data_IF_887875379935
#
_entry.id   IF_887875379935
#
_cell.length_a   1.000
_cell.length_b   1.000
_cell.length_c   1.000
_cell.angle_alpha   90.00
_cell.angle_beta   90.00
_cell.angle_gamma   90.00
#
_symmetry.space_group_name_H-M   'P 1'
#
loop_
_entity.id
_entity.type
_entity.pdbx_description
1 polymer ?
#
# COMPACT_ATOMS: atom_id res chain seq x y z
N UNK A 1 0.97 4.34 8.73
CA UNK A 1 0.66 4.89 7.57
C UNK A 1 1.61 5.65 7.32
N UNK A 2 2.66 6.45 8.87
CA UNK A 2 3.51 7.50 8.59
C UNK A 2 4.90 6.54 7.50
N UNK A 3 5.22 5.42 7.75
CA UNK A 3 6.26 4.33 7.04
C UNK A 3 5.83 4.56 5.80
N UNK A 4 4.08 4.27 5.25
CA UNK A 4 4.10 4.70 3.72
C UNK A 4 4.60 5.87 3.43
N UNK A 5 3.83 6.91 3.56
CA UNK A 5 4.60 8.41 3.43
C UNK A 5 5.58 8.88 3.44
N UNK A 6 6.53 8.44 4.22
CA UNK A 6 8.27 8.06 4.21
C UNK A 6 8.73 7.59 2.78
N UNK A 7 7.85 6.82 2.60
CA UNK A 7 8.54 5.84 1.53
C UNK A 7 8.12 6.51 0.44
N UNK A 8 7.57 7.02 0.05
CA UNK A 8 6.94 7.46 -1.07
C UNK A 8 7.60 9.50 -1.51
N UNK A 9 7.70 9.87 -0.31
CA UNK A 9 8.77 11.09 -0.41
C UNK A 9 10.25 10.17 -0.73
N UNK A 10 10.93 9.79 -0.41
CA UNK A 10 12.41 9.01 -0.65
C UNK A 10 12.35 8.84 -2.25
N UNK A 11 11.29 7.75 -2.78
CA UNK A 11 11.42 7.17 -3.97
C UNK A 11 11.07 9.00 -4.72
N UNK A 12 10.02 9.76 -4.77
CA UNK A 12 9.97 11.12 -5.25
C UNK A 12 11.21 11.70 -5.36
N UNK A 13 12.12 11.86 -4.04
CA UNK A 13 13.40 12.42 -4.26
C UNK A 13 14.12 11.87 -5.11
N UNK A 14 14.68 10.41 -5.01
CA UNK A 14 15.21 9.12 -5.68
C UNK A 14 14.90 9.71 -7.53
N UNK A 15 13.80 9.74 -7.47
CA UNK A 15 13.42 10.10 -9.05
C UNK A 15 13.79 11.66 -9.52
N UNK A 16 13.87 12.63 -8.57
CA UNK A 16 14.39 14.06 -9.14
C UNK A 16 16.39 13.61 -8.92
N UNK A 17 16.79 13.05 -8.29
CA UNK A 17 18.23 12.65 -8.73
C UNK A 17 18.34 12.19 -10.13
N UNK A 18 17.66 10.87 -10.43
CA UNK A 18 17.79 10.24 -11.38
C UNK A 18 17.94 11.25 -12.78
N UNK A 19 16.38 12.03 -12.26
CA UNK A 19 16.28 13.25 -13.76
C UNK A 19 17.34 13.86 -13.73
N UNK A 20 17.97 14.52 -12.98
CA UNK A 20 19.48 15.42 -12.58
C UNK A 20 20.51 14.76 -13.71
N UNK A 21 20.32 13.78 -13.41
CA UNK A 21 21.59 12.52 -13.91
C UNK A 21 21.62 12.39 -14.97
N UNK A 22 20.09 11.93 -15.46
CA UNK A 22 20.47 12.25 -16.81
C UNK A 22 20.38 13.28 -17.45
N UNK A 23 19.85 14.37 -17.31
CA UNK A 23 20.15 15.86 -17.59
C UNK A 23 21.35 16.05 -17.78
N UNK A 24 22.64 16.12 -16.82
CA UNK A 24 24.06 16.33 -16.85
C UNK A 24 24.53 15.58 -17.39
N UNK A 25 24.12 14.17 -17.90
CA UNK A 25 24.80 12.97 -18.70
C UNK A 25 24.42 13.47 -20.18
N UNK A 26 23.39 14.00 -20.28
CA UNK A 26 22.98 14.48 -21.52
C UNK A 26 23.59 15.81 -22.39
N UNK A 27 23.77 16.86 -21.26
CA UNK A 27 24.75 17.77 -21.55
C UNK A 27 25.85 17.27 -21.71
N UNK A 28 26.66 16.99 -21.29
CA UNK A 28 27.91 16.15 -21.36
C UNK A 28 28.48 15.41 -22.78
N UNK A 29 27.07 14.45 -23.32
CA UNK A 29 27.16 14.37 -24.23
C UNK A 29 27.01 14.56 -25.52
N UNK A 30 26.74 16.12 -25.59
CA UNK A 30 26.22 16.93 -26.26
C UNK A 30 27.55 17.75 -26.66
N UNK A 31 28.47 17.74 -25.54
CA UNK A 31 29.80 18.29 -25.56
C UNK A 31 30.85 18.15 -25.85
N UNK A 32 30.90 16.43 -25.76
CA UNK A 32 32.11 15.62 -25.75
C UNK A 32 31.94 14.92 -27.28
N UNK A 33 33.10 15.14 -28.26
CA UNK A 33 33.54 14.85 -29.62
C UNK A 33 34.18 13.19 -29.97
N UNK A 34 34.46 12.71 -28.31
CA UNK A 34 35.11 11.38 -28.24
C UNK A 34 33.66 10.03 -28.85
N UNK A 35 33.54 9.05 -29.58
CA UNK A 35 32.62 8.60 -30.39
C UNK A 35 32.49 7.10 -28.76
N UNK A 36 34.11 7.00 -27.83
CA UNK A 36 34.05 6.25 -27.20
C UNK A 36 32.96 6.58 -25.81
N UNK A 37 33.35 7.95 -25.66
CA UNK A 37 33.08 8.17 -24.24
C UNK A 37 31.11 8.77 -24.69
N UNK A 38 30.47 9.28 -26.17
CA UNK A 38 29.14 9.26 -26.02
C UNK A 38 28.82 7.99 -26.60
N UNK A 39 29.35 6.83 -26.91
CA UNK A 39 28.73 5.64 -26.44
C UNK A 39 28.26 5.01 -24.88
N UNK A 40 29.48 5.13 -23.55
CA UNK A 40 29.41 5.21 -22.47
C UNK A 40 28.65 6.13 -21.81
N UNK A 41 28.39 7.46 -21.98
CA UNK A 41 27.33 8.05 -21.72
C UNK A 41 25.85 7.29 -22.13
N UNK A 42 25.57 6.87 -23.26
CA UNK A 42 24.11 6.45 -23.95
C UNK A 42 23.93 5.46 -23.31
N UNK A 43 24.86 4.29 -23.18
CA UNK A 43 24.45 3.42 -21.97
C UNK A 43 24.02 3.34 -20.80
N UNK A 44 24.76 4.77 -19.97
CA UNK A 44 24.76 5.69 -18.35
C UNK A 44 23.11 6.14 -18.69
N UNK A 45 22.40 6.53 -19.58
CA UNK A 45 21.20 7.26 -20.25
C UNK A 45 20.41 6.20 -19.98
N UNK A 46 20.82 4.80 -20.92
CA UNK A 46 19.53 4.03 -20.90
C UNK A 46 19.34 3.29 -19.23
N UNK A 47 20.53 3.38 -18.52
CA UNK A 47 20.32 2.51 -16.91
C UNK A 47 19.90 3.71 -16.61
N UNK A 48 19.48 4.97 -16.42
CA UNK A 48 19.36 5.78 -15.38
C UNK A 48 17.72 5.59 -15.82
N UNK A 49 17.22 5.79 -17.63
CA UNK A 49 16.05 5.66 -17.67
C UNK A 49 15.08 4.52 -17.22
N UNK A 50 15.84 3.28 -17.01
CA UNK A 50 15.33 2.06 -16.91
C UNK A 50 15.06 1.86 -14.98
N UNK A 51 16.20 2.19 -14.23
CA UNK A 51 15.58 2.88 -13.31
C UNK A 51 14.26 4.14 -12.71
N UNK A 52 14.46 4.95 -13.57
CA UNK A 52 13.78 5.88 -13.62
C UNK A 52 11.71 4.71 -13.37
N UNK A 53 12.10 4.10 -14.75
CA UNK A 53 10.83 3.37 -15.06
C UNK A 53 10.23 2.48 -13.53
N UNK A 54 11.06 1.40 -13.03
CA UNK A 54 10.97 0.99 -11.78
C UNK A 54 10.38 1.72 -10.85
N UNK A 55 11.30 2.80 -10.66
CA UNK A 55 10.46 3.84 -9.40
C UNK A 55 9.25 4.11 -9.85
N UNK A 56 8.81 4.54 -11.19
CA UNK A 56 7.55 5.20 -11.32
C UNK A 56 6.60 4.45 -11.46
N UNK A 57 6.62 3.01 -11.60
CA UNK A 57 5.87 1.61 -11.61
C UNK A 57 5.65 1.50 -10.13
N UNK A 58 6.82 1.57 -9.01
CA UNK A 58 6.69 1.23 -7.88
C UNK A 58 5.82 2.58 -7.00
N UNK A 59 6.06 3.85 -7.37
CA UNK A 59 4.92 4.78 -6.81
C UNK A 59 3.85 4.47 -7.52
N UNK A 60 3.28 3.94 -8.99
CA UNK A 60 1.82 3.89 -8.89
C UNK A 60 1.12 2.81 -8.75
N UNK A 61 2.12 1.71 -8.22
CA UNK A 61 1.40 0.86 -7.21
C UNK A 61 1.33 1.21 -6.08
N UNK A 62 1.95 2.22 -5.61
CA UNK A 62 1.83 2.75 -4.11
C UNK A 62 0.34 3.26 -4.18
N UNK A 63 0.23 4.40 -4.91
CA UNK A 63 -1.17 5.11 -5.66
C UNK A 63 -2.23 4.07 -5.67
N UNK A 64 -2.35 3.13 -6.32
CA UNK A 64 -3.56 2.17 -6.53
C UNK A 64 -3.90 1.99 -5.56
N UNK A 65 -3.03 1.68 -3.80
CA UNK A 65 -3.91 1.06 -2.97
C UNK A 65 -4.32 1.95 -1.91
N UNK A 66 -4.76 3.48 -2.82
CA UNK A 66 -5.52 4.30 -1.89
C UNK A 66 -6.96 3.39 -1.78
N UNK A 67 -7.26 2.86 -0.75
CA UNK A 67 -8.39 2.97 0.09
C UNK A 67 -8.08 4.14 0.80
N UNK A 68 -8.72 5.36 0.52
CA UNK A 68 -8.62 6.59 0.86
C UNK A 68 -9.27 6.43 2.64
N UNK A 69 -8.55 7.22 3.41
CA UNK A 69 -8.72 7.10 4.78
C UNK A 69 -10.13 7.79 5.03
N UNK A 70 -10.73 8.29 4.18
CA UNK A 70 -12.13 8.84 4.63
C UNK A 70 -12.65 7.72 4.35
N UNK A 71 -12.93 6.85 2.94
CA UNK A 71 -13.57 5.64 2.89
C UNK A 71 -13.93 5.00 3.54
N UNK A 72 -12.59 3.99 4.23
CA UNK A 72 -12.14 3.46 5.27
C UNK A 72 -12.89 3.38 6.38
N UNK A 73 -12.80 4.66 6.92
CA UNK A 73 -13.29 5.63 7.96
C UNK A 73 -15.04 5.26 7.53
N UNK A 74 -15.66 5.82 6.99
CA UNK A 74 -16.95 5.67 6.16
C UNK A 74 -17.12 4.42 6.47
N UNK A 75 -16.76 3.09 5.82
CA UNK A 75 -16.84 2.07 5.71
C UNK A 75 -16.93 1.74 7.16
N UNK A 76 -16.24 2.12 8.31
CA UNK A 76 -15.90 1.53 8.95
C UNK A 76 -17.37 2.02 10.42
N UNK A 77 -17.72 3.25 10.44
CA UNK A 77 -18.55 4.27 11.03
C UNK A 77 -20.11 3.75 10.18
N UNK A 78 -20.31 3.51 9.22
CA UNK A 78 -21.71 3.06 9.18
C UNK A 78 -21.32 1.66 9.29
N UNK A 79 -20.68 0.43 9.41
CA UNK A 79 -20.57 -0.32 9.91
C UNK A 79 -20.79 -0.58 11.80
N UNK A 80 -20.71 0.66 12.00
CA UNK A 80 -20.63 1.08 13.44
C UNK A 80 -22.06 1.71 13.76
N UNK A 81 -22.77 2.25 13.05
CA UNK A 81 -24.22 2.93 13.00
C UNK A 81 -25.05 1.36 13.85
N UNK A 82 -24.92 0.66 13.18
CA UNK A 82 -26.03 -0.46 13.40
C UNK A 82 -25.38 -1.73 13.51
N UNK A 83 -24.28 -2.08 14.39
CA UNK A 83 -23.68 -3.68 14.71
C UNK A 83 -24.32 -4.77 15.08
N UNK A 84 -25.83 -4.61 15.31
CA UNK A 84 -26.93 -5.77 15.92
C UNK A 84 -27.22 -6.44 14.15
N UNK A 85 -27.55 -5.34 13.34
CA UNK A 85 -28.04 -5.55 12.04
C UNK A 85 -27.01 -6.39 11.48
N UNK A 86 -25.41 -6.46 11.40
CA UNK A 86 -24.79 -7.12 11.16
C UNK A 86 -24.77 -8.45 11.82
N UNK A 87 -24.98 -8.44 13.13
CA UNK A 87 -24.37 -9.34 13.63
C UNK A 87 -25.57 -10.33 13.88
N UNK A 88 -26.67 -9.88 13.40
CA UNK A 88 -27.86 -11.29 13.37
C UNK A 88 -28.01 -11.47 11.55
N UNK A 89 -27.42 -10.36 10.44
CA UNK A 89 -27.20 -11.33 9.46
C UNK A 89 -26.14 -12.07 8.52
N UNK A 90 -24.83 -11.35 9.27
CA UNK A 90 -23.99 -11.59 8.70
C UNK A 90 -22.90 -12.69 9.01
N UNK A 91 -22.36 -13.25 8.11
CA UNK A 91 -20.84 -14.09 7.81
C UNK A 91 -20.47 -14.45 9.50
N UNK A 92 -19.88 -15.83 9.78
CA UNK A 92 -18.72 -16.21 11.00
C UNK A 92 -17.67 -14.72 10.88
N UNK A 93 -17.46 -14.46 9.79
CA UNK A 93 -16.06 -13.22 9.93
C UNK A 93 -16.37 -11.71 10.19
N UNK A 94 -18.03 -11.67 10.08
CA UNK A 94 -18.86 -10.81 9.79
C UNK A 94 -19.23 -10.31 11.80
N UNK A 95 -19.41 -11.50 12.19
CA UNK A 95 -19.81 -11.29 13.74
C UNK A 95 -18.61 -11.29 14.69
N UNK A 96 -17.74 -11.81 14.10
CA UNK A 96 -16.13 -11.45 14.52
C UNK A 96 -15.88 -10.31 14.76
N UNK A 97 -16.02 -9.56 13.59
CA UNK A 97 -15.68 -8.35 13.52
C UNK A 97 -16.11 -7.25 14.32
N UNK A 98 -17.73 -7.68 14.62
CA UNK A 98 -18.48 -6.51 15.38
C UNK A 98 -18.07 -6.91 16.85
N UNK A 99 -17.33 -8.02 17.21
CA UNK A 99 -17.29 -8.63 18.64
C UNK A 99 -16.29 -8.02 19.03
N UNK A 100 -15.31 -7.69 17.77
CA UNK A 100 -13.84 -7.11 17.55
C UNK A 100 -14.25 -5.33 18.42
N UNK A 101 -14.65 -4.66 17.73
CA UNK A 101 -15.35 -3.41 17.75
C UNK A 101 -16.16 -2.80 18.26
N UNK A 102 -17.17 -3.71 18.95
CA UNK A 102 -17.98 -2.90 19.82
C UNK A 102 -17.64 -3.21 21.62
N UNK A 103 -16.72 -4.26 21.28
CA UNK A 103 -16.56 -5.12 22.84
C UNK A 103 -14.76 -4.36 23.26
N UNK A 104 -14.32 -3.87 24.43
CA UNK A 104 -13.40 -3.42 24.77
C UNK A 104 -12.26 -4.84 25.44
N UNK A 105 -13.02 -5.97 24.90
CA UNK A 105 -12.41 -7.14 25.70
C UNK A 105 -12.81 -8.44 25.04
N UNK A 106 -12.24 -9.36 24.51
CA UNK A 106 -12.83 -10.05 24.31
C UNK A 106 -13.49 -11.47 24.19
N UNK A 107 -14.50 -11.25 23.99
CA UNK A 107 -15.63 -12.23 25.15
C UNK A 107 -15.09 -13.45 24.56
N UNK A 108 -15.21 -14.61 26.00
CA UNK A 108 -15.17 -15.72 26.03
C UNK A 108 -15.70 -16.48 25.22
N UNK A 109 -15.45 -17.08 24.23
CA UNK A 109 -16.23 -18.05 23.48
C UNK A 109 -16.50 -19.85 24.14
N UNK A 110 -17.65 -19.39 24.21
CA UNK A 110 -18.81 -20.23 24.82
C UNK A 110 -18.80 -21.44 23.51
N UNK A 111 -17.81 -22.28 23.69
CA UNK A 111 -17.97 -23.93 23.26
C UNK A 111 -19.34 -24.33 23.74
N UNK A 112 -20.66 -24.23 22.88
CA UNK A 112 -21.77 -25.13 23.35
C UNK A 112 -21.70 -26.68 23.53
N UNK A 113 -21.07 -26.74 25.15
CA UNK A 113 -21.42 -28.26 25.29
C UNK A 113 -22.76 -28.90 25.26
N UNK A 114 -23.31 -29.33 24.22
CA UNK A 114 -24.75 -29.58 23.87
C UNK A 114 -24.65 -30.81 25.18
N UNK A 115 -24.36 -31.12 26.14
CA UNK A 115 -24.63 -32.11 27.14
C UNK A 115 -25.78 -32.62 27.16
N UNK A 116 -25.72 -33.92 25.99
CA UNK A 116 -26.58 -34.93 25.78
C UNK A 116 -27.04 -35.00 27.12
N UNK A 117 -28.64 -34.69 27.94
CA UNK A 117 -29.18 -35.22 28.97
C UNK A 117 -30.18 -36.31 28.14
N UNK A 118 -29.39 -37.41 28.16
CA UNK A 118 -29.53 -38.67 27.89
C UNK A 118 -31.59 -38.78 28.89
N UNK A 119 -32.71 -39.05 28.01
CA UNK A 119 -34.11 -39.60 28.25
C UNK A 119 -33.60 -40.44 29.80
N UNK A 120 -34.45 -40.18 30.82
CA UNK A 120 -35.06 -40.76 31.55
C UNK A 120 -36.70 -40.21 32.46
#
# INVERSE_FOLDING_TARGET
>A
MEQRNINLYTLQQELLKIEKQINASTSRFIETTSQVIQRALEKKIEELEEQKLQILQSIELHSNNKIDFETALMAVLSFMENPYKTWVNGDLKQKKLVQRLVFIKALPQQRGHFNQVSIN
#
